data_IF_870895913158
#
_entry.id   IF_870895913158
#
_cell.length_a   1.000
_cell.length_b   1.000
_cell.length_c   1.000
_cell.angle_alpha   90.00
_cell.angle_beta   90.00
_cell.angle_gamma   90.00
#
_symmetry.space_group_name_H-M   'P 1'
#
loop_
_entity.id
_entity.type
_entity.pdbx_description
1 polymer ?
#
# COMPACT_ATOMS: atom_id res chain seq x y z
N UNK A 1 2.14 -37.53 0.22
CA UNK A 1 1.88 -36.26 -0.71
C UNK A 1 0.63 -36.28 -1.27
N UNK A 2 0.49 -34.96 -1.03
CA UNK A 2 -1.26 -34.35 -1.73
C UNK A 2 -0.77 -33.67 -3.32
N UNK A 3 -1.93 -34.10 -4.41
CA UNK A 3 -1.84 -33.65 -5.61
C UNK A 3 -2.82 -32.75 -6.23
N UNK A 4 -2.37 -31.25 -6.44
CA UNK A 4 -3.57 -30.34 -6.70
C UNK A 4 -3.29 -29.82 -8.44
N UNK A 5 -4.83 -29.02 -8.71
CA UNK A 5 -3.86 -28.93 -10.49
C UNK A 5 -3.23 -27.52 -9.75
N UNK A 6 -3.65 -26.95 -8.83
CA UNK A 6 -3.18 -25.45 -7.94
C UNK A 6 -2.73 -25.45 -6.66
N UNK A 7 -1.84 -25.03 -6.40
CA UNK A 7 -1.58 -24.50 -4.78
C UNK A 7 -0.80 -23.36 -5.24
N UNK A 8 -1.69 -22.33 -4.05
CA UNK A 8 -1.67 -21.26 -3.47
C UNK A 8 -1.02 -20.86 -2.04
N UNK A 9 0.45 -20.22 -2.04
CA UNK A 9 1.03 -19.92 -0.49
C UNK A 9 0.78 -18.66 -0.55
N UNK A 10 -0.35 -18.33 0.88
CA UNK A 10 -0.91 -16.91 1.34
C UNK A 10 -2.04 -16.49 0.81
N UNK A 11 -2.51 -16.30 1.85
CA UNK A 11 -3.72 -15.32 1.43
C UNK A 11 -4.30 -13.96 0.92
N UNK A 12 -3.27 -13.73 0.15
CA UNK A 12 -3.34 -12.27 -0.29
C UNK A 12 -4.44 -12.02 -1.43
N UNK A 13 -4.63 -10.64 -1.91
CA UNK A 13 -5.40 -10.24 -2.72
C UNK A 13 -5.53 -11.33 -4.17
N UNK A 14 -4.48 -11.46 -4.55
CA UNK A 14 -4.20 -12.01 -5.98
C UNK A 14 -4.40 -13.20 -6.01
N UNK A 15 -4.12 -14.15 -4.68
CA UNK A 15 -4.23 -15.75 -4.95
C UNK A 15 -5.12 -16.19 -4.71
N UNK A 16 -6.08 -15.70 -3.15
CA UNK A 16 -7.13 -15.92 -2.91
C UNK A 16 -8.02 -15.84 -3.92
N UNK A 17 -7.91 -14.62 -4.83
CA UNK A 17 -8.74 -14.80 -5.94
C UNK A 17 -9.23 -15.85 -7.16
N UNK A 18 -7.48 -16.14 -7.39
CA UNK A 18 -6.96 -16.78 -8.33
C UNK A 18 -7.52 -18.23 -8.10
N UNK A 19 -7.12 -18.76 -6.49
CA UNK A 19 -7.72 -19.91 -5.90
C UNK A 19 -9.12 -20.09 -5.95
N UNK A 20 -10.13 -18.92 -5.63
CA UNK A 20 -11.63 -19.17 -5.23
C UNK A 20 -12.25 -19.53 -6.90
N UNK A 21 -11.67 -18.94 -7.77
CA UNK A 21 -11.88 -18.50 -9.36
C UNK A 21 -11.52 -20.14 -10.12
N UNK A 22 -10.32 -21.01 -9.93
CA UNK A 22 -10.28 -21.69 -10.65
C UNK A 22 -10.71 -22.98 -9.96
N UNK A 23 -10.81 -23.10 -8.22
CA UNK A 23 -12.21 -23.80 -7.95
C UNK A 23 -13.24 -24.00 -8.40
N UNK A 24 -14.09 -23.08 -7.94
CA UNK A 24 -15.28 -22.49 -9.20
C UNK A 24 -15.34 -23.16 -10.51
N UNK A 25 -14.06 -23.50 -11.27
CA UNK A 25 -14.34 -24.15 -12.32
C UNK A 25 -14.26 -25.57 -12.30
N UNK A 26 -14.03 -26.35 -11.17
CA UNK A 26 -13.82 -27.47 -11.33
C UNK A 26 -12.42 -28.07 -11.10
N UNK A 27 -11.44 -27.22 -10.87
CA UNK A 27 -10.05 -27.39 -10.62
C UNK A 27 -9.70 -27.81 -9.06
N UNK A 28 -9.09 -29.04 -8.45
CA UNK A 28 -8.45 -29.17 -6.89
C UNK A 28 -7.57 -28.12 -6.87
N UNK A 29 -8.19 -27.31 -5.87
CA UNK A 29 -6.83 -25.85 -5.68
C UNK A 29 -6.59 -26.53 -4.18
N UNK A 30 -5.40 -25.91 -3.86
CA UNK A 30 -5.05 -25.91 -1.96
C UNK A 30 -4.66 -24.31 -2.36
N UNK A 31 -4.66 -23.76 -0.48
CA UNK A 31 -4.54 -22.50 -0.13
C UNK A 31 -3.92 -22.34 0.94
N UNK A 32 -2.89 -22.28 1.68
CA UNK A 32 -2.00 -22.68 2.54
C UNK A 32 -1.66 -21.34 3.22
N UNK A 33 -2.27 -21.34 4.15
CA UNK A 33 -2.06 -20.10 5.25
C UNK A 33 -1.81 -19.98 6.36
N UNK A 34 -0.71 -19.30 7.23
CA UNK A 34 -0.01 -19.81 8.31
C UNK A 34 -0.69 -18.88 9.70
N UNK A 35 -1.29 -18.20 8.94
CA UNK A 35 -2.18 -17.65 10.64
C UNK A 35 -4.13 -16.79 9.59
N UNK A 36 -4.81 -17.70 11.20
CA UNK A 36 -5.97 -17.17 10.48
C UNK A 36 -6.45 -15.61 10.60
N UNK A 37 -5.17 -15.31 11.11
CA UNK A 37 -5.57 -13.64 11.74
C UNK A 37 -5.27 -13.12 10.12
N UNK A 38 -4.59 -13.67 9.02
CA UNK A 38 -4.42 -12.97 7.89
C UNK A 38 -5.37 -13.52 6.95
N UNK A 39 -6.43 -14.26 7.13
CA UNK A 39 -7.42 -14.09 5.57
C UNK A 39 -7.93 -13.23 5.18
N UNK A 40 -7.46 -13.02 3.93
CA UNK A 40 -7.43 -12.03 3.14
C UNK A 40 -6.06 -10.96 2.53
N UNK A 41 -5.08 -11.61 3.38
CA UNK A 41 -3.58 -10.84 3.69
C UNK A 41 -3.34 -9.35 4.21
N UNK A 42 -2.74 -8.96 4.01
CA UNK A 42 -2.19 -7.25 4.67
C UNK A 42 -3.44 -6.40 4.53
N UNK A 43 -3.91 -6.60 3.39
CA UNK A 43 -5.14 -5.20 3.09
C UNK A 43 -5.55 -4.98 3.93
N UNK A 44 -6.30 -6.42 4.57
CA UNK A 44 -7.91 -6.38 5.33
C UNK A 44 -7.25 -6.78 6.48
N UNK A 45 -6.26 -7.04 7.15
CA UNK A 45 -5.84 -7.29 8.58
C UNK A 45 -5.05 -6.60 9.28
N UNK A 46 -3.95 -6.15 8.90
CA UNK A 46 -2.55 -5.00 9.28
C UNK A 46 -2.15 -3.96 8.33
N UNK A 47 -3.39 -3.74 7.18
CA UNK A 47 -2.78 -2.35 6.38
C UNK A 47 -3.96 -1.50 5.79
N UNK A 48 -4.33 -1.77 4.64
CA UNK A 48 -5.29 -0.51 4.03
C UNK A 48 -6.41 -0.40 4.80
N UNK A 49 -7.16 -1.30 5.23
CA UNK A 49 -8.53 -1.41 5.64
C UNK A 49 -8.15 -0.76 7.31
N UNK A 50 -7.42 -1.61 8.47
CA UNK A 50 -7.25 -0.91 9.54
C UNK A 50 -7.03 0.38 9.47
N UNK A 51 -6.32 0.56 8.83
CA UNK A 51 -5.32 2.37 8.82
C UNK A 51 -6.58 2.96 8.19
N UNK A 52 -7.26 2.83 7.39
CA UNK A 52 -8.24 3.38 7.02
C UNK A 52 -9.03 3.72 8.00
N UNK A 53 -9.78 2.24 8.74
CA UNK A 53 -10.42 2.67 9.76
C UNK A 53 -10.32 3.64 10.26
N UNK A 54 -9.38 3.51 11.64
CA UNK A 54 -8.54 4.32 12.17
C UNK A 54 -8.74 6.27 12.12
N UNK A 55 -8.25 5.90 10.83
CA UNK A 55 -8.26 7.36 10.28
C UNK A 55 -9.89 8.17 10.27
N UNK A 56 -10.71 7.35 9.59
CA UNK A 56 -12.29 7.55 9.45
C UNK A 56 -12.88 7.44 10.87
N UNK A 57 -12.04 7.00 11.91
CA UNK A 57 -13.06 6.73 13.39
C UNK A 57 -12.33 8.03 13.85
N UNK A 58 -10.92 8.34 13.64
CA UNK A 58 -10.44 9.40 14.27
C UNK A 58 -11.09 10.89 14.11
N UNK A 59 -11.90 10.92 13.17
CA UNK A 59 -12.43 12.12 12.97
C UNK A 59 -13.83 12.47 13.02
N UNK A 60 -14.64 11.09 13.56
CA UNK A 60 -15.51 11.42 14.82
C UNK A 60 -15.38 11.43 16.10
N UNK A 61 -16.10 12.07 17.38
CA UNK A 61 -15.42 12.09 18.37
C UNK A 61 -16.27 10.87 19.44
N UNK A 62 -14.58 10.01 19.12
CA UNK A 62 -14.54 9.01 19.60
C UNK A 62 -13.12 8.75 20.66
N UNK A 63 -13.45 8.24 21.61
CA UNK A 63 -11.95 7.51 22.36
C UNK A 63 -11.21 6.78 21.64
N UNK A 64 -10.26 6.83 22.20
CA UNK A 64 -9.46 6.26 21.84
C UNK A 64 -9.32 4.24 21.77
N UNK A 65 -10.03 4.21 22.73
CA UNK A 65 -10.51 2.53 22.86
C UNK A 65 -11.63 2.42 21.66
N UNK A 66 -12.55 3.16 21.77
CA UNK A 66 -13.79 2.73 20.80
C UNK A 66 -13.21 3.04 19.10
N UNK A 67 -12.07 4.11 18.54
CA UNK A 67 -11.79 4.08 17.33
C UNK A 67 -10.67 2.55 17.14
N UNK A 68 -10.32 2.13 18.06
CA UNK A 68 -9.55 0.66 18.20
C UNK A 68 -10.69 -0.28 18.10
N UNK A 69 -11.78 -0.36 19.07
CA UNK A 69 -12.79 -1.37 18.49
C UNK A 69 -13.92 -1.66 17.76
N UNK A 70 -13.75 -0.36 16.80
CA UNK A 70 -13.87 0.40 15.90
C UNK A 70 -13.36 -0.74 14.53
N UNK A 71 -11.92 -0.37 14.24
CA UNK A 71 -11.18 -1.34 13.56
C UNK A 71 -10.99 -2.46 14.11
N UNK A 72 -11.17 -3.33 14.68
CA UNK A 72 -10.60 -5.03 15.49
C UNK A 72 -12.09 -5.26 14.69
N UNK A 73 -13.65 -4.47 15.08
CA UNK A 73 -14.62 -4.54 14.60
C UNK A 73 -14.97 -4.98 13.09
N UNK A 74 -14.62 -4.27 12.11
CA UNK A 74 -14.44 -3.97 10.95
C UNK A 74 -13.54 -5.52 10.35
N UNK A 75 -12.34 -5.36 10.84
CA UNK A 75 -11.05 -6.42 10.24
C UNK A 75 -11.74 -7.68 10.89
N UNK A 76 -12.47 -7.88 11.30
CA UNK A 76 -12.18 -9.27 11.85
C UNK A 76 -13.66 -9.78 11.22
N UNK A 77 -14.90 -9.10 10.83
CA UNK A 77 -15.99 -9.13 10.05
C UNK A 77 -15.45 -9.66 9.09
N UNK A 78 -14.44 -8.67 8.00
CA UNK A 78 -13.80 -8.67 6.54
C UNK A 78 -12.88 -9.91 6.58
N UNK A 79 -12.26 -10.17 7.73
CA UNK A 79 -11.29 -11.55 7.77
C UNK A 79 -12.42 -12.94 6.89
N UNK A 80 -13.13 -12.96 8.33
CA UNK A 80 -14.65 -14.42 8.53
C UNK A 80 -15.09 -13.98 6.83
N UNK A 81 -15.56 -13.30 6.22
CA UNK A 81 -15.85 -12.64 5.06
C UNK A 81 -15.17 -13.28 4.31
N UNK A 82 -13.60 -13.26 3.94
CA UNK A 82 -12.68 -13.57 2.95
C UNK A 82 -12.75 -15.00 3.25
N UNK A 83 -12.40 -15.51 4.29
CA UNK A 83 -12.43 -17.08 4.79
C UNK A 83 -13.66 -17.50 4.47
N UNK A 84 -14.96 -17.19 4.22
CA UNK A 84 -16.02 -17.97 4.33
C UNK A 84 -16.17 -17.98 2.58
N UNK A 85 -15.76 -16.72 2.23
CA UNK A 85 -16.32 -16.66 0.28
C UNK A 85 -15.20 -17.69 -0.56
N UNK A 86 -13.97 -18.07 -0.02
CA UNK A 86 -12.60 -18.75 -0.44
C UNK A 86 -13.42 -20.34 -0.52
N UNK A 87 -13.68 -20.68 1.00
CA UNK A 87 -14.09 -21.90 1.12
C UNK A 87 -15.26 -22.07 0.99
N UNK A 88 -16.26 -21.47 0.51
CA UNK A 88 -17.16 -21.66 0.07
C UNK A 88 -17.38 -22.40 -1.88
N UNK A 89 -15.95 -21.96 -2.47
CA UNK A 89 -15.83 -22.44 -3.84
C UNK A 89 -15.12 -23.55 -3.69
N UNK A 90 -14.91 -23.91 -3.05
CA UNK A 90 -14.48 -25.91 -2.59
C UNK A 90 -12.68 -25.89 -2.82
N UNK A 91 -12.40 -24.69 -2.42
CA UNK A 91 -10.53 -24.64 -2.19
C UNK A 91 -10.42 -25.07 -0.88
N UNK A 92 -9.35 -26.44 -0.91
CA UNK A 92 -8.79 -26.76 0.29
C UNK A 92 -7.96 -25.59 1.20
N UNK A 93 -8.39 -25.42 2.13
CA UNK A 93 -7.85 -24.51 2.74
C UNK A 93 -7.02 -24.64 4.25
N UNK A 94 -5.55 -25.09 4.08
CA UNK A 94 -4.62 -25.13 5.17
C UNK A 94 -4.08 -24.46 6.02
N UNK A 95 -4.55 -24.14 6.75
CA UNK A 95 -3.86 -23.67 8.27
C UNK A 95 -2.62 -24.12 8.71
N UNK A 96 -1.17 -23.27 7.83
CA UNK A 96 -0.07 -23.89 8.10
C UNK A 96 1.05 -23.15 7.57
N UNK A 97 2.13 -23.20 7.90
CA UNK A 97 3.15 -22.93 7.07
C UNK A 97 4.04 -23.66 6.16
N UNK A 98 4.01 -22.95 5.42
CA UNK A 98 4.75 -23.61 4.00
C UNK A 98 6.05 -22.95 3.12
N UNK A 99 6.92 -24.13 3.29
CA UNK A 99 7.93 -24.26 2.19
C UNK A 99 8.62 -25.26 1.33
N UNK A 100 9.20 -24.86 0.22
CA UNK A 100 9.53 -25.63 -0.66
C UNK A 100 10.32 -26.72 -0.17
N UNK A 101 10.39 -27.73 -1.02
CA UNK A 101 11.30 -28.77 -0.63
C UNK A 101 12.01 -28.78 -1.55
N UNK A 102 11.29 -28.60 -3.29
CA UNK A 102 12.08 -28.51 -4.56
C UNK A 102 11.03 -27.94 -5.24
N UNK A 103 11.48 -27.24 -6.66
CA UNK A 103 10.55 -26.49 -7.72
C UNK A 103 9.51 -26.87 -7.48
N UNK A 104 8.60 -27.98 -7.43
CA UNK A 104 7.26 -28.25 -7.65
C UNK A 104 6.84 -29.31 -6.40
N UNK A 105 7.37 -28.70 -5.11
CA UNK A 105 6.63 -29.98 -4.16
C UNK A 105 7.14 -28.66 -2.61
N UNK A 106 5.94 -28.92 -2.19
CA UNK A 106 5.97 -27.74 -0.74
C UNK A 106 5.58 -28.99 0.12
N UNK A 107 6.30 -28.49 1.53
CA UNK A 107 5.71 -29.34 2.79
C UNK A 107 5.17 -28.36 3.53
N UNK A 108 3.63 -28.20 3.81
CA UNK A 108 2.84 -27.78 4.65
C UNK A 108 3.26 -28.29 6.61
N UNK A 109 3.42 -27.24 7.09
CA UNK A 109 3.32 -27.82 8.91
C UNK A 109 2.19 -27.16 9.58
N UNK A 110 1.61 -27.68 10.38
CA UNK A 110 0.57 -27.31 11.39
C UNK A 110 0.65 -28.35 12.69
N UNK A 111 1.34 -27.27 13.76
CA UNK A 111 2.01 -27.84 15.01
C UNK A 111 2.86 -28.97 14.45
N UNK A 112 3.09 -29.87 14.91
CA UNK A 112 3.27 -31.26 14.58
C UNK A 112 3.22 -32.13 13.35
N UNK A 113 2.16 -31.70 12.55
CA UNK A 113 1.94 -32.41 11.71
C UNK A 113 2.48 -31.65 9.94
N UNK A 114 3.41 -32.60 9.55
CA UNK A 114 3.53 -32.03 8.08
C UNK A 114 2.94 -32.75 6.93
N UNK A 115 2.70 -32.54 5.86
CA UNK A 115 2.02 -32.63 4.88
C UNK A 115 2.67 -32.52 3.52
N UNK A 116 3.54 -33.11 2.73
CA UNK A 116 4.04 -32.79 1.03
C UNK A 116 2.76 -32.76 0.27
N UNK A 117 2.71 -31.23 -0.57
CA UNK A 117 1.82 -30.62 -1.15
C UNK A 117 2.59 -30.76 -2.67
N UNK A 118 1.90 -31.21 -4.00
CA UNK A 118 2.75 -30.94 -5.12
C UNK A 118 1.62 -30.41 -6.25
N UNK A 119 1.78 -29.47 -6.93
CA UNK A 119 1.12 -29.08 -8.05
C UNK A 119 2.12 -28.97 -9.21
N UNK A 120 1.49 -29.18 -10.45
CA UNK A 120 1.37 -28.48 -11.99
C UNK A 120 1.58 -27.08 -11.75
N UNK A 121 0.84 -26.29 -10.89
CA UNK A 121 0.60 -24.46 -10.90
C UNK A 121 0.74 -24.21 -9.60
N UNK A 122 1.96 -23.58 -8.95
CA UNK A 122 1.98 -23.23 -7.89
C UNK A 122 2.40 -21.53 -7.75
N UNK A 123 1.43 -20.37 -6.68
CA UNK A 123 1.43 -19.20 -6.83
C UNK A 123 1.84 -18.83 -5.69
N UNK A 124 2.67 -18.49 -5.54
CA UNK A 124 3.48 -17.43 -4.53
C UNK A 124 2.82 -15.95 -3.96
N UNK A 125 2.04 -16.13 -2.98
CA UNK A 125 1.47 -14.55 -2.23
C UNK A 125 1.51 -14.26 -0.95
N UNK A 126 2.92 -14.49 -0.97
CA UNK A 126 3.71 -14.26 0.50
C UNK A 126 3.48 -12.88 1.01
N UNK A 127 3.71 -11.95 0.26
CA UNK A 127 3.22 -10.24 0.21
C UNK A 127 5.14 -9.95 0.78
N UNK A 128 4.62 -8.70 1.48
CA UNK A 128 5.90 -8.24 1.95
C UNK A 128 5.60 -7.92 3.73
N UNK A 129 6.96 -8.47 4.33
CA UNK A 129 7.35 -7.74 5.74
C UNK A 129 7.69 -5.91 5.84
N UNK A 130 7.38 -5.78 7.07
CA UNK A 130 7.98 -4.53 7.73
C UNK A 130 9.61 -4.57 7.53
N UNK A 131 10.47 -3.46 7.42
CA UNK A 131 11.36 -3.77 6.82
C UNK A 131 12.56 -3.04 7.72
N UNK A 132 13.01 -4.08 8.92
CA UNK A 132 13.49 -3.63 9.98
C UNK A 132 14.96 -3.35 9.33
N UNK A 133 15.49 -2.03 9.65
CA UNK A 133 16.92 -1.35 9.42
C UNK A 133 17.99 -1.52 10.82
N UNK A 134 19.16 -2.04 9.94
CA UNK A 134 20.21 -2.54 10.93
C UNK A 134 20.87 -1.32 11.95
N UNK A 135 19.73 -0.66 12.75
CA UNK A 135 19.85 -0.07 13.70
C UNK A 135 19.75 -0.39 14.99
N UNK A 136 20.78 -0.71 16.04
CA UNK A 136 20.77 -0.96 17.34
C UNK A 136 19.54 -0.70 18.12
N UNK A 137 19.02 -2.19 18.81
CA UNK A 137 18.00 -1.85 19.79
C UNK A 137 16.68 -1.61 18.95
N UNK A 138 16.82 -1.07 17.50
CA UNK A 138 15.37 -1.27 16.84
C UNK A 138 14.10 -2.29 16.83
N UNK A 139 14.89 -3.32 16.93
CA UNK A 139 14.29 -4.47 16.78
C UNK A 139 13.97 -5.40 18.28
N UNK A 140 14.58 -4.84 19.40
CA UNK A 140 14.85 -5.40 20.97
C UNK A 140 14.20 -4.73 21.51
N UNK A 141 14.49 -2.95 21.64
CA UNK A 141 13.91 -2.41 22.65
C UNK A 141 12.02 -2.23 22.64
N UNK A 142 12.07 -1.80 24.16
CA UNK A 142 10.25 -2.20 24.35
C UNK A 142 9.83 -0.88 23.55
N UNK A 143 8.67 -0.95 23.13
CA UNK A 143 7.62 0.59 22.89
C UNK A 143 8.12 0.91 21.29
N UNK A 144 8.83 -0.04 20.77
CA UNK A 144 9.25 0.49 19.28
C UNK A 144 8.08 -0.64 18.41
N UNK A 145 7.46 0.07 17.44
CA UNK A 145 6.43 -0.80 17.16
C UNK A 145 6.73 -1.05 15.43
N UNK A 146 6.02 -1.77 14.40
CA UNK A 146 6.12 -1.72 13.15
C UNK A 146 4.29 -1.03 13.23
N UNK A 147 4.44 -0.95 11.92
CA UNK A 147 3.06 -0.46 11.31
C UNK A 147 1.44 -1.56 11.79
N UNK A 148 2.08 -2.73 11.82
CA UNK A 148 1.16 -3.70 12.49
C UNK A 148 0.91 -3.65 14.19
N UNK A 149 2.21 -3.53 14.82
CA UNK A 149 2.52 -3.33 16.01
C UNK A 149 1.17 -1.99 16.83
N UNK A 150 1.47 -0.79 15.81
CA UNK A 150 1.05 0.53 16.73
C UNK A 150 -0.76 0.63 16.36
N UNK A 151 -1.21 -0.28 15.52
CA UNK A 151 -2.72 -0.39 15.33
C UNK A 151 -3.33 -1.15 16.59
N UNK A 152 -2.28 -1.68 17.27
CA UNK A 152 -3.17 -2.43 18.70
C UNK A 152 -2.68 -2.08 20.03
N UNK A 153 -2.21 -0.70 19.94
CA UNK A 153 -1.91 -0.11 21.33
C UNK A 153 -3.21 -0.28 22.71
N UNK A 154 -2.90 -0.95 24.02
CA UNK A 154 -3.74 -0.60 24.74
C UNK A 154 -4.44 0.72 25.27
N UNK A 155 -3.17 1.53 25.14
CA UNK A 155 -3.27 2.83 25.29
C UNK A 155 -2.74 4.08 24.37
N UNK A 156 -3.52 5.19 24.30
CA UNK A 156 -2.69 5.98 23.48
C UNK A 156 -1.60 6.80 24.05
N UNK A 157 -0.26 6.74 23.40
CA UNK A 157 1.17 7.53 23.79
C UNK A 157 0.74 8.83 23.73
N UNK A 158 1.59 9.16 24.82
CA UNK A 158 1.73 11.02 25.07
C UNK A 158 2.01 11.87 23.80
N UNK A 159 3.00 11.31 23.87
CA UNK A 159 4.54 11.19 22.29
C UNK A 159 4.69 10.30 21.98
N UNK A 160 4.49 10.23 20.90
CA UNK A 160 5.01 9.14 19.61
C UNK A 160 6.12 9.69 18.46
N UNK A 161 7.02 8.99 18.50
CA UNK A 161 8.26 8.98 17.07
C UNK A 161 7.99 8.36 16.02
N UNK A 162 7.66 8.84 15.09
CA UNK A 162 8.19 8.05 14.21
C UNK A 162 8.93 7.84 13.25
N UNK A 163 9.66 6.58 13.11
CA UNK A 163 11.14 6.58 11.88
C UNK A 163 10.87 6.43 10.95
N UNK A 164 10.67 7.58 9.97
CA UNK A 164 10.75 7.57 8.62
C UNK A 164 9.26 8.08 7.90
N UNK A 165 9.53 9.06 7.28
CA UNK A 165 8.43 10.26 6.56
C UNK A 165 7.66 9.41 4.78
N UNK A 166 7.89 8.08 5.05
CA UNK A 166 6.73 7.49 3.61
C UNK A 166 5.38 7.66 4.17
N UNK A 167 4.53 7.32 3.26
CA UNK A 167 3.22 7.01 3.42
C UNK A 167 2.56 6.20 4.31
N UNK A 168 2.97 5.21 4.88
CA UNK A 168 2.45 4.76 6.41
C UNK A 168 2.84 6.00 7.28
N UNK A 169 4.15 6.17 7.85
CA UNK A 169 3.84 7.29 8.95
C UNK A 169 3.63 8.05 8.63
N UNK A 170 3.38 8.96 7.79
CA UNK A 170 2.69 10.24 7.61
C UNK A 170 1.37 9.52 7.88
N UNK A 171 0.41 8.92 7.34
CA UNK A 171 -0.84 8.42 7.57
C UNK A 171 -1.11 8.50 9.51
N UNK A 172 -0.01 7.27 9.73
CA UNK A 172 0.30 7.69 10.73
C UNK A 172 0.48 8.67 12.00
N UNK A 173 1.06 9.14 11.49
CA UNK A 173 1.40 10.97 11.98
C UNK A 173 0.19 11.29 12.19
N UNK A 174 -0.88 11.52 11.11
CA UNK A 174 -2.07 12.58 11.17
C UNK A 174 -2.89 11.96 12.08
N UNK A 175 -3.10 10.15 11.71
CA UNK A 175 -3.75 9.43 12.64
C UNK A 175 -3.81 9.61 14.66
N UNK A 176 -2.45 9.73 15.27
CA UNK A 176 -1.90 9.77 16.31
C UNK A 176 -2.46 11.54 16.74
N UNK A 177 -1.69 11.98 15.80
CA UNK A 177 -2.36 13.48 15.95
C UNK A 177 -3.50 14.41 16.03
N UNK A 178 -3.80 13.54 15.62
CA UNK A 178 -5.81 13.83 15.77
C UNK A 178 -6.55 13.09 16.39
N UNK A 179 -5.72 12.40 17.37
CA UNK A 179 -6.55 11.37 18.78
C UNK A 179 -5.38 12.29 19.43
N UNK A 180 -4.55 13.04 19.54
CA UNK A 180 -4.43 14.25 20.51
C UNK A 180 -2.88 13.57 20.90
N UNK A 181 -2.00 12.76 20.20
CA UNK A 181 -0.31 12.50 20.96
C UNK A 181 0.64 13.71 19.90
N UNK A 182 1.56 13.98 20.70
CA UNK A 182 3.07 14.72 20.30
C UNK A 182 2.72 13.94 19.35
N UNK A 183 3.28 14.70 18.22
CA UNK A 183 3.58 13.29 16.82
C UNK A 183 5.33 14.38 16.49
N UNK A 184 6.12 13.46 16.52
CA UNK A 184 7.36 13.92 15.36
C UNK A 184 7.95 12.67 14.78
N UNK A 185 7.88 13.20 13.24
CA UNK A 185 8.24 12.44 12.34
C UNK A 185 9.75 12.30 12.02
N UNK A 186 10.53 11.41 12.12
CA UNK A 186 12.14 11.83 11.93
C UNK A 186 12.42 11.22 10.71
N UNK A 187 12.71 11.95 9.80
CA UNK A 187 13.59 10.80 8.09
C UNK A 187 14.77 11.71 7.74
N UNK A 188 15.26 10.17 7.64
CA UNK A 188 16.56 10.73 6.88
C UNK A 188 17.40 10.87 5.12
N UNK A 189 15.90 11.38 4.82
CA UNK A 189 15.70 12.26 3.38
C UNK A 189 15.65 13.56 3.97
N UNK A 190 16.63 14.39 3.26
CA UNK A 190 16.75 16.20 3.22
C UNK A 190 15.32 16.33 2.19
N UNK A 191 14.44 15.38 1.64
CA UNK A 191 13.43 15.86 0.98
C UNK A 191 12.28 15.57 1.40
N UNK A 192 11.23 16.74 1.87
CA UNK A 192 9.62 15.86 1.92
C UNK A 192 9.25 15.25 1.02
N UNK A 193 8.48 14.25 0.97
CA UNK A 193 7.83 13.34 -0.26
C UNK A 193 8.36 13.54 -1.64
N UNK A 194 9.68 13.27 -1.83
CA UNK A 194 10.49 13.49 -2.96
C UNK A 194 9.73 13.08 -4.36
N UNK A 195 8.86 11.91 -3.76
CA UNK A 195 8.28 11.40 -5.29
C UNK A 195 6.95 12.15 -5.59
N UNK A 196 6.61 12.85 -4.69
CA UNK A 196 5.29 14.19 -4.64
C UNK A 196 5.45 14.79 -6.28
N UNK A 197 4.48 15.72 -6.48
CA UNK A 197 4.70 17.08 -7.28
C UNK A 197 5.44 17.74 -6.33
N UNK A 198 6.24 18.67 -6.32
CA UNK A 198 6.69 19.65 -5.28
C UNK A 198 6.07 20.65 -4.62
N UNK A 199 5.00 21.31 -5.34
CA UNK A 199 4.51 22.57 -5.10
C UNK A 199 3.14 21.95 -3.82
N UNK A 200 2.83 20.75 -4.17
CA UNK A 200 1.80 19.68 -3.30
C UNK A 200 2.37 19.03 -2.14
N UNK A 201 3.22 18.75 -2.55
CA UNK A 201 4.63 18.02 -1.31
C UNK A 201 4.88 19.47 -0.18
N UNK A 202 4.96 20.31 -0.90
CA UNK A 202 5.15 21.71 0.38
C UNK A 202 3.97 22.08 0.91
N UNK A 203 2.33 22.14 0.39
CA UNK A 203 1.37 22.46 0.77
C UNK A 203 1.03 21.24 1.58
N UNK A 204 1.37 19.91 1.70
CA UNK A 204 1.53 18.63 2.76
C UNK A 204 2.18 18.93 3.84
N UNK A 205 3.22 19.37 3.51
CA UNK A 205 4.46 19.51 5.03
C UNK A 205 3.86 20.88 5.68
N UNK A 206 3.59 21.88 4.99
CA UNK A 206 2.90 22.77 5.62
C UNK A 206 1.66 22.93 6.80
N UNK A 207 0.57 21.93 5.99
CA UNK A 207 -0.52 21.63 6.67
C UNK A 207 -0.49 20.73 7.87
N UNK A 208 0.51 19.70 7.51
CA UNK A 208 1.02 18.56 8.65
C UNK A 208 1.76 19.60 10.16
N UNK A 209 2.44 20.61 9.75
CA UNK A 209 3.32 21.51 10.69
C UNK A 209 2.48 22.17 11.73
N UNK A 210 1.36 23.02 10.50
CA UNK A 210 -0.04 24.01 11.01
C UNK A 210 -0.95 22.81 11.79
N UNK A 211 -1.27 21.65 11.58
CA UNK A 211 -1.71 20.70 13.05
C UNK A 211 -1.04 20.04 13.75
N UNK A 212 0.61 20.75 14.12
CA UNK A 212 1.53 20.27 15.16
C UNK A 212 2.19 18.98 14.73
N UNK A 213 2.17 18.73 14.23
CA UNK A 213 3.09 17.66 13.74
C UNK A 213 4.79 18.25 13.37
N UNK A 214 5.55 17.67 14.25
CA UNK A 214 7.17 18.33 14.25
C UNK A 214 7.68 17.12 12.99
N UNK A 215 7.61 17.91 11.98
CA UNK A 215 8.85 16.97 10.85
C UNK A 215 9.73 17.30 10.53
N UNK A 216 10.57 16.53 10.95
CA UNK A 216 12.34 16.38 11.19
C UNK A 216 12.69 15.43 9.84
N UNK A 217 13.79 16.40 9.08
CA UNK A 217 14.44 16.01 8.17
C UNK A 217 15.89 15.78 8.17
N UNK A 218 16.49 14.72 7.20
CA UNK A 218 17.77 15.18 7.73
C UNK A 218 17.96 14.06 9.01
N UNK A 219 17.42 13.28 9.08
CA UNK A 219 17.92 13.00 10.83
C UNK A 219 18.87 11.61 10.56
N UNK A 220 19.74 11.15 11.09
CA UNK A 220 20.32 9.51 10.99
C UNK A 220 20.08 9.35 12.05
N UNK A 221 19.63 8.62 12.58
CA UNK A 221 19.40 7.22 13.74
C UNK A 221 19.96 6.39 14.01
N UNK A 222 20.96 6.88 15.11
CA UNK A 222 22.05 6.08 15.24
C UNK A 222 21.85 4.47 16.14
N UNK A 223 20.98 4.98 17.00
CA UNK A 223 20.27 4.23 17.90
C UNK A 223 19.21 3.91 18.62
N UNK A 224 18.84 3.00 18.92
CA UNK A 224 17.34 2.93 19.65
C UNK A 224 17.34 2.48 20.84
N UNK A 225 17.00 2.84 21.97
CA UNK A 225 17.06 2.48 23.62
C UNK A 225 16.14 2.52 24.55
N UNK A 226 16.09 1.67 25.57
CA UNK A 226 14.98 1.94 26.47
C UNK A 226 15.68 3.35 27.97
N UNK A 227 15.21 3.87 28.54
CA UNK A 227 15.11 4.51 29.45
C UNK A 227 13.91 4.23 30.41
N UNK A 228 13.79 3.70 31.34
CA UNK A 228 12.19 2.80 31.32
C UNK A 228 11.58 2.48 30.84
N UNK A 229 10.29 2.64 30.80
CA UNK A 229 9.10 3.17 29.80
C UNK A 229 9.15 3.54 28.47
N UNK A 230 10.20 4.75 28.88
CA UNK A 230 10.36 5.48 27.35
C UNK A 230 11.09 5.05 26.44
N UNK A 231 11.12 5.20 25.27
CA UNK A 231 11.74 5.04 24.03
C UNK A 231 13.04 6.33 23.66
N UNK A 232 14.18 5.52 24.00
CA UNK A 232 14.94 6.88 23.56
C UNK A 232 15.34 6.85 21.63
N UNK A 233 15.06 7.38 21.04
CA UNK A 233 15.93 7.40 19.64
C UNK A 233 17.13 8.61 19.62
N UNK A 234 18.23 7.78 19.26
CA UNK A 234 19.55 8.68 19.94
C UNK A 234 20.21 8.97 18.31
N UNK A 235 20.57 10.13 18.07
CA UNK A 235 21.42 10.51 16.84
C UNK A 235 22.84 10.80 16.84
N UNK A 236 22.94 11.87 16.17
CA UNK A 236 24.37 12.54 16.39
C UNK A 236 24.99 12.83 16.93
N UNK A 237 23.47 14.17 17.08
CA UNK A 237 23.95 15.60 17.53
C UNK A 237 22.62 15.70 18.78
N UNK A 238 21.59 14.95 18.65
CA UNK A 238 20.67 14.85 19.75
C UNK A 238 20.39 13.09 19.95
N UNK A 239 19.07 13.32 21.52
CA UNK A 239 18.21 12.29 21.63
C UNK A 239 16.88 12.78 21.64
N UNK A 240 16.50 12.00 21.20
CA UNK A 240 14.83 11.96 21.10
C UNK A 240 13.58 11.37 22.03
N UNK A 241 12.87 11.72 23.17
CA UNK A 241 12.02 11.29 24.11
C UNK A 241 10.96 11.03 23.69
N UNK A 242 10.02 9.54 23.43
CA UNK A 242 8.60 9.02 23.49
C UNK A 242 8.38 8.12 24.29
N UNK A 243 7.31 7.83 24.44
CA UNK A 243 6.26 6.72 24.75
C UNK A 243 6.18 5.54 23.82
N UNK A 244 6.38 6.15 22.74
CA UNK A 244 6.17 4.65 21.61
C UNK A 244 6.63 5.38 20.41
N UNK A 245 7.32 4.33 19.78
CA UNK A 245 8.06 4.22 19.01
C UNK A 245 7.42 4.26 17.21
N UNK A 246 7.03 4.21 16.21
CA UNK A 246 6.65 3.30 15.02
C UNK A 246 8.36 3.53 13.83
N UNK A 247 8.48 2.35 13.50
CA UNK A 247 9.02 2.68 12.45
C UNK A 247 8.28 2.38 11.60
N UNK A 248 8.85 2.94 10.20
CA UNK A 248 8.07 2.96 8.87
C UNK A 248 9.04 2.78 7.95
N UNK A 249 9.96 2.25 7.84
CA UNK A 249 11.24 2.50 7.13
C UNK A 249 11.00 1.34 6.20
N UNK A 250 10.11 0.99 5.11
CA UNK A 250 9.52 0.69 4.40
C UNK A 250 9.12 -0.66 4.52
N UNK A 251 9.34 -1.80 3.41
CA UNK A 251 8.39 -3.09 3.24
C UNK A 251 9.69 -3.78 2.43
N UNK A 252 10.13 -4.87 2.88
CA UNK A 252 10.56 -5.91 1.97
C UNK A 252 10.05 -7.90 1.62
N UNK A 253 9.83 -7.95 0.44
CA UNK A 253 9.28 -9.27 -0.03
C UNK A 253 9.35 -10.36 1.13
N UNK A 254 8.61 -11.01 1.87
CA UNK A 254 8.41 -12.01 2.78
C UNK A 254 9.24 -13.98 1.76
N UNK A 255 10.14 -14.03 1.32
CA UNK A 255 10.51 -15.17 0.95
C UNK A 255 11.12 -15.84 2.09
N UNK A 256 11.58 -15.29 3.05
CA UNK A 256 12.91 -16.44 4.01
C UNK A 256 12.16 -17.34 4.50
N UNK A 257 10.50 -17.49 4.94
CA UNK A 257 9.99 -18.29 5.46
C UNK A 257 9.85 -19.94 4.38
N UNK A 258 10.15 -19.60 2.88
CA UNK A 258 10.02 -20.39 1.51
C UNK A 258 11.08 -21.28 1.32
N UNK A 259 11.75 -20.99 2.00
CA UNK A 259 13.92 -21.66 1.78
C UNK A 259 13.55 -22.35 0.18
N UNK A 260 13.54 -20.52 -0.48
CA UNK A 260 13.80 -20.83 -2.05
C UNK A 260 15.10 -21.35 -2.18
N UNK A 261 16.25 -21.29 -1.11
CA UNK A 261 17.40 -22.11 -2.04
C UNK A 261 17.20 -23.46 -1.96
N UNK A 262 16.16 -24.57 -2.15
CA UNK A 262 15.52 -25.72 -2.46
C UNK A 262 15.29 -26.05 -3.67
N UNK A 263 15.37 -24.76 -4.01
CA UNK A 263 14.48 -24.00 -5.67
C UNK A 263 15.28 -23.86 -6.44
N UNK A 264 15.22 -23.38 -8.06
CA UNK A 264 16.17 -22.97 -8.83
C UNK A 264 15.33 -21.60 -8.73
N UNK A 265 14.34 -21.13 -7.84
CA UNK A 265 13.57 -19.60 -8.40
C UNK A 265 14.92 -18.31 -8.11
N UNK A 266 14.58 -17.35 -8.87
CA UNK A 266 15.36 -16.73 -9.29
C UNK A 266 15.04 -15.52 -8.00
N UNK A 267 15.98 -15.06 -7.45
CA UNK A 267 15.52 -14.05 -6.87
C UNK A 267 16.13 -12.30 -7.29
N UNK A 268 15.71 -10.93 -6.93
CA UNK A 268 16.19 -9.57 -7.37
C UNK A 268 16.93 -9.25 -6.91
N UNK A 269 17.94 -8.29 -7.13
CA UNK A 269 19.10 -7.82 -6.21
C UNK A 269 18.32 -7.27 -4.59
N UNK A 270 17.30 -6.91 -4.97
CA UNK A 270 16.46 -6.44 -3.69
C UNK A 270 15.62 -7.52 -3.05
N UNK A 271 16.48 -8.63 -3.11
CA UNK A 271 15.43 -10.24 -2.92
C UNK A 271 13.67 -10.63 -3.05
N UNK A 272 13.47 -9.76 -3.89
CA UNK A 272 12.04 -10.18 -4.73
C UNK A 272 12.12 -11.24 -5.48
N UNK A 273 10.97 -11.99 -5.61
CA UNK A 273 11.00 -13.40 -6.74
C UNK A 273 11.33 -12.50 -8.28
N UNK A 274 11.62 -13.02 -8.96
CA UNK A 274 12.15 -12.34 -10.48
C UNK A 274 11.14 -13.01 -11.19
N UNK A 275 9.76 -12.44 -11.79
CA UNK A 275 9.18 -12.80 -12.83
C UNK A 275 9.06 -11.88 -14.02
N UNK A 276 8.73 -12.72 -15.11
CA UNK A 276 8.26 -12.61 -16.39
C UNK A 276 7.03 -11.34 -16.49
N UNK A 277 6.76 -10.91 -17.63
CA UNK A 277 5.72 -10.13 -18.18
C UNK A 277 3.85 -10.82 -17.64
N UNK A 278 3.91 -12.54 -17.05
CA UNK A 278 3.03 -12.99 -17.05
C UNK A 278 2.78 -13.12 -15.37
N UNK A 279 3.84 -13.01 -14.68
CA UNK A 279 4.01 -13.19 -13.24
C UNK A 279 4.73 -14.48 -12.93
N UNK A 280 5.16 -15.19 -13.92
CA UNK A 280 5.87 -16.45 -14.01
C UNK A 280 7.64 -16.47 -13.55
N UNK A 281 7.82 -17.29 -12.53
CA UNK A 281 9.27 -17.57 -11.93
C UNK A 281 10.03 -17.72 -13.40
N UNK A 282 11.44 -17.81 -13.57
CA UNK A 282 12.21 -18.95 -13.96
C UNK A 282 11.87 -20.21 -14.20
N UNK A 283 11.13 -20.44 -13.26
CA UNK A 283 10.55 -22.06 -12.38
C UNK A 283 8.73 -22.09 -13.43
N UNK A 284 9.17 -23.40 -14.69
CA UNK A 284 7.91 -23.32 -15.49
C UNK A 284 6.48 -23.82 -14.64
N UNK A 285 5.79 -22.44 -14.72
CA UNK A 285 4.66 -22.96 -13.68
C UNK A 285 4.41 -22.71 -12.32
N UNK A 286 5.80 -21.99 -11.99
CA UNK A 286 5.72 -21.26 -10.99
C UNK A 286 5.43 -19.95 -10.70
N UNK A 287 4.79 -19.05 -10.38
CA UNK A 287 4.40 -17.59 -10.40
C UNK A 287 4.00 -16.72 -8.98
N UNK A 288 4.93 -15.96 -9.31
CA UNK A 288 4.66 -14.69 -7.65
C UNK A 288 4.16 -13.99 -8.01
N UNK A 289 3.04 -12.91 -7.00
CA UNK A 289 1.89 -12.60 -7.19
C UNK A 289 2.03 -11.63 -5.98
N UNK A 290 1.64 -10.23 -6.34
CA UNK A 290 1.89 -8.91 -5.43
C UNK A 290 2.70 -9.02 -4.61
N UNK A 291 3.39 -8.30 -3.27
CA UNK A 291 4.67 -7.63 -2.93
C UNK A 291 5.63 -8.54 -2.86
N UNK A 292 5.52 -9.64 -3.05
CA UNK A 292 6.44 -10.25 -3.18
C UNK A 292 7.50 -10.49 -3.99
N UNK A 293 6.50 -10.00 -5.64
CA UNK A 293 7.41 -10.29 -7.06
C UNK A 293 8.49 -8.72 -6.67
N UNK A 294 8.48 -7.96 -5.52
CA UNK A 294 8.41 -6.63 -5.71
C UNK A 294 8.76 -5.21 -6.26
N UNK A 295 6.80 -5.59 -7.33
CA UNK A 295 6.50 -4.62 -8.12
C UNK A 295 5.86 -3.42 -7.20
N UNK A 296 4.57 -2.42 -7.58
CA UNK A 296 4.21 -1.95 -6.86
C UNK A 296 3.48 -2.21 -5.62
N UNK A 297 3.45 -1.77 -4.47
CA UNK A 297 2.89 -2.59 -3.56
C UNK A 297 1.34 -2.07 -2.93
N UNK A 298 0.63 -2.38 -4.03
CA UNK A 298 -1.07 -2.11 -3.74
C UNK A 298 -1.69 -3.45 -3.62
N UNK A 299 -2.38 -3.38 -3.12
CA UNK A 299 -3.70 -4.03 -3.48
C UNK A 299 -4.55 -4.25 -4.54
N UNK A 300 -4.54 -2.94 -5.60
CA UNK A 300 -5.26 -3.23 -6.38
C UNK A 300 -4.50 -3.69 -7.63
N UNK A 301 -2.96 -3.67 -7.47
CA UNK A 301 -1.42 -4.36 -8.62
C UNK A 301 -1.67 -5.72 -8.09
N UNK A 302 -2.06 -6.03 -6.56
CA UNK A 302 -1.69 -8.10 -6.38
C UNK A 302 -2.99 -8.13 -7.23
N UNK A 303 -4.28 -7.18 -7.37
CA UNK A 303 -5.82 -7.90 -8.07
C UNK A 303 -5.07 -8.18 -9.30
N UNK A 304 -4.42 -6.94 -9.90
CA UNK A 304 -3.96 -7.05 -11.50
C UNK A 304 -3.08 -8.48 -11.22
N UNK A 305 -1.98 -8.43 -11.09
CA UNK A 305 -1.12 -9.66 -10.96
C UNK A 305 -2.13 -10.82 -10.65
N UNK A 306 -3.58 -10.67 -10.55
CA UNK A 306 -4.24 -11.85 -10.99
C UNK A 306 -5.12 -12.03 -12.28
N UNK A 307 -5.54 -11.09 -12.80
CA UNK A 307 -5.87 -10.70 -14.00
C UNK A 307 -4.57 -11.44 -15.00
N UNK A 308 -3.64 -10.93 -15.07
CA UNK A 308 -2.62 -11.30 -15.47
C UNK A 308 -2.15 -13.01 -15.44
N UNK A 309 -1.94 -13.50 -14.14
CA UNK A 309 -2.05 -14.93 -14.44
C UNK A 309 -3.23 -15.60 -14.73
N UNK A 310 -4.51 -15.34 -14.44
CA UNK A 310 -5.95 -15.98 -15.17
C UNK A 310 -5.43 -15.87 -16.51
N UNK A 311 -5.11 -14.71 -17.25
CA UNK A 311 -5.35 -14.21 -18.68
C UNK A 311 -4.37 -15.83 -19.60
N UNK A 312 -3.17 -16.00 -18.66
CA UNK A 312 -2.32 -16.91 -19.26
C UNK A 312 -2.44 -17.91 -18.71
N UNK A 313 -3.42 -18.42 -17.88
CA UNK A 313 -3.88 -20.25 -17.36
C UNK A 313 -5.21 -20.17 -18.07
N UNK A 314 -5.62 -19.61 -18.64
CA UNK A 314 -7.29 -19.11 -18.79
C UNK A 314 -7.33 -19.25 -20.07
N UNK A 315 -6.89 -17.92 -20.30
CA UNK A 315 -7.13 -17.17 -21.18
C UNK A 315 -5.92 -17.68 -22.62
N UNK A 316 -5.91 -16.38 -23.78
CA UNK A 316 -4.76 -16.73 -24.32
C UNK A 316 -3.65 -15.77 -24.03
N UNK A 317 -3.22 -15.26 -22.90
CA UNK A 317 -2.55 -14.66 -22.07
C UNK A 317 -1.93 -13.41 -22.80
N UNK A 318 -2.81 -12.70 -23.63
CA UNK A 318 -2.60 -11.65 -24.31
C UNK A 318 -2.49 -10.58 -23.04
N UNK A 319 -2.62 -10.48 -21.69
CA UNK A 319 -2.65 -9.75 -20.76
C UNK A 319 -1.59 -9.51 -20.11
N UNK A 320 -0.77 -8.84 -19.84
CA UNK A 320 0.01 -8.78 -19.06
C UNK A 320 1.02 -7.70 -18.31
N UNK A 321 1.84 -7.57 -17.38
CA UNK A 321 1.92 -6.50 -16.35
C UNK A 321 3.00 -5.38 -17.37
N UNK A 322 3.18 -5.28 -18.41
CA UNK A 322 3.18 -4.74 -19.45
C UNK A 322 1.98 -3.26 -20.11
N UNK A 323 0.55 -4.04 -20.14
CA UNK A 323 -0.46 -3.19 -20.40
C UNK A 323 -1.02 -2.58 -18.96
N UNK A 324 -0.33 -2.20 -17.96
CA UNK A 324 -0.61 -1.40 -16.74
C UNK A 324 -0.19 -0.37 -17.14
N UNK A 325 -0.22 0.72 -17.77
CA UNK A 325 -0.11 2.36 -18.06
C UNK A 325 0.03 3.25 -16.91
N UNK A 326 -1.11 3.57 -16.56
CA UNK A 326 -1.04 4.30 -15.43
C UNK A 326 -1.81 3.87 -14.14
N UNK A 327 -0.85 3.88 -13.00
CA UNK A 327 -1.57 3.63 -11.94
C UNK A 327 -1.20 4.73 -11.02
N UNK A 328 -2.57 5.12 -9.97
CA UNK A 328 -2.92 6.04 -9.47
C UNK A 328 -2.35 5.28 -7.75
N UNK A 329 -2.23 6.12 -7.23
CA UNK A 329 -1.55 6.23 -5.92
C UNK A 329 -2.30 7.34 -4.82
N UNK A 330 -2.60 6.92 -3.83
CA UNK A 330 -3.45 7.79 -2.69
C UNK A 330 -2.55 7.85 -1.62
N UNK A 331 -2.20 9.08 -0.97
CA UNK A 331 -1.89 8.79 0.42
C UNK A 331 -2.96 9.51 1.56
N UNK A 332 -3.36 8.80 2.33
CA UNK A 332 -4.80 9.22 3.17
C UNK A 332 -3.58 10.03 4.42
N UNK A 333 -3.38 11.13 4.20
CA UNK A 333 -3.03 12.22 5.05
C UNK A 333 -4.63 13.29 4.78
N UNK A 334 -4.16 14.26 5.67
CA UNK A 334 -5.85 15.58 5.66
C UNK A 334 -4.87 16.73 5.00
N UNK A 335 -5.79 16.74 4.13
CA UNK A 335 -6.38 15.89 2.89
C UNK A 335 -5.13 15.38 2.52
N UNK A 336 -6.65 14.19 1.72
CA UNK A 336 -5.76 13.25 1.27
C UNK A 336 -5.51 13.67 0.15
N UNK A 337 -4.05 13.40 -0.68
CA UNK A 337 -3.00 13.57 -1.58
C UNK A 337 -3.30 12.05 -2.64
N UNK A 338 -3.78 12.48 -3.61
CA UNK A 338 -3.89 11.34 -4.86
C UNK A 338 -2.80 11.89 -6.17
N UNK A 339 -2.17 10.77 -6.82
CA UNK A 339 -1.19 11.39 -7.73
C UNK A 339 -1.86 10.07 -9.04
N UNK A 340 -1.18 10.60 -10.05
CA UNK A 340 -1.41 9.60 -11.38
C UNK A 340 -0.51 10.05 -12.95
N UNK A 341 0.40 9.47 -13.31
CA UNK A 341 1.47 9.58 -14.49
C UNK A 341 2.83 10.50 -13.62
N UNK A 342 3.23 11.84 -14.62
CA UNK A 342 4.50 12.36 -14.12
C UNK A 342 4.04 13.67 -13.21
N UNK A 343 5.24 13.93 -12.65
CA UNK A 343 4.84 15.41 -12.19
C UNK A 343 5.93 15.87 -13.24
N UNK A 344 5.53 17.58 -12.76
CA UNK A 344 6.28 18.86 -13.67
C UNK A 344 7.48 18.59 -14.20
N UNK A 345 8.65 18.20 -12.86
CA UNK A 345 9.80 17.98 -13.21
C UNK A 345 10.07 16.89 -14.07
N UNK A 346 9.56 15.50 -14.17
CA UNK A 346 9.44 14.00 -14.48
C UNK A 346 9.48 14.50 -15.98
N UNK A 347 8.51 15.42 -16.57
CA UNK A 347 8.15 15.86 -18.05
C UNK A 347 9.28 16.79 -18.46
N UNK A 348 9.46 17.97 -17.84
CA UNK A 348 10.79 18.55 -18.09
C UNK A 348 11.90 17.93 -18.52
N UNK A 349 12.17 16.47 -17.50
CA UNK A 349 13.17 16.01 -17.42
C UNK A 349 13.72 14.79 -18.95
N UNK A 350 12.19 14.65 -18.91
CA UNK A 350 11.98 13.81 -20.40
C UNK A 350 11.86 14.76 -21.39
N UNK A 351 12.09 16.27 -21.60
CA UNK A 351 11.77 17.14 -22.55
C UNK A 351 10.17 16.94 -23.27
N UNK A 352 9.51 16.65 -23.00
CA UNK A 352 8.24 16.90 -23.38
C UNK A 352 7.81 18.18 -23.67
N UNK A 353 6.98 18.31 -24.08
CA UNK A 353 6.63 19.54 -24.52
C UNK A 353 5.08 19.51 -23.49
N UNK A 354 5.15 20.51 -22.79
CA UNK A 354 4.52 20.56 -21.50
C UNK A 354 3.69 21.69 -21.10
N UNK A 355 2.55 21.63 -20.26
CA UNK A 355 1.87 22.96 -19.71
C UNK A 355 1.08 22.18 -18.38
N UNK A 356 1.23 23.13 -17.22
CA UNK A 356 1.00 23.04 -16.45
C UNK A 356 0.28 23.85 -16.12
N UNK A 357 -1.09 23.63 -15.31
CA UNK A 357 -2.36 24.09 -14.35
C UNK A 357 -1.98 23.96 -12.97
N UNK A 358 -2.28 24.72 -11.96
CA UNK A 358 -2.72 24.23 -10.55
C UNK A 358 -4.04 25.04 -10.11
N UNK A 359 -5.02 25.13 -9.44
CA UNK A 359 -5.87 25.66 -8.89
C UNK A 359 -5.97 25.31 -7.52
N UNK A 360 -6.01 26.00 -6.84
CA UNK A 360 -5.90 25.88 -4.73
C UNK A 360 -7.99 25.11 -4.78
N UNK A 361 -7.72 24.35 -3.69
CA UNK A 361 -9.39 24.08 -3.44
C UNK A 361 -10.27 25.34 -2.67
N UNK A 362 -9.38 26.31 -2.35
CA UNK A 362 -10.16 27.47 -1.59
C UNK A 362 -10.68 28.87 -3.10
N UNK A 363 -10.26 28.49 -4.00
CA UNK A 363 -11.18 28.76 -4.85
C UNK A 363 -12.30 27.73 -5.92
N UNK A 364 -12.32 26.69 -5.26
CA UNK A 364 -13.79 25.74 -5.40
C UNK A 364 -15.01 25.73 -4.71
N UNK A 365 -16.13 26.03 -4.79
CA UNK A 365 -17.85 26.33 -4.38
C UNK A 365 -17.47 24.91 -3.36
N UNK A 366 -17.43 23.59 -3.63
CA UNK A 366 -17.26 22.87 -2.46
C UNK A 366 -16.40 22.83 -1.81
N UNK A 367 -15.51 23.47 -1.71
CA UNK A 367 -14.34 23.60 -0.50
C UNK A 367 -15.17 24.22 0.49
N UNK A 368 -15.71 25.08 -0.11
CA UNK A 368 -16.36 25.87 0.76
C UNK A 368 -17.42 25.37 1.60
N UNK A 369 -18.10 24.75 0.70
CA UNK A 369 -19.46 23.99 1.34
C UNK A 369 -18.74 22.95 2.45
N UNK A 370 -17.83 21.71 2.22
CA UNK A 370 -17.07 21.36 3.32
C UNK A 370 -16.19 21.34 4.12
N UNK A 371 -16.65 22.84 4.26
CA UNK A 371 -15.59 24.06 5.29
C UNK A 371 -13.99 23.61 5.36
N UNK A 372 -13.47 22.92 4.14
CA UNK A 372 -11.95 22.66 4.20
C UNK A 372 -11.69 23.28 3.24
N UNK A 373 -10.60 24.65 2.95
CA UNK A 373 -10.77 24.93 2.07
C UNK A 373 -8.55 24.91 1.31
N UNK A 374 -8.12 23.59 2.46
CA UNK A 374 -6.70 23.03 2.05
C UNK A 374 -6.66 22.42 0.39
N UNK A 375 -5.88 22.58 0.38
CA UNK A 375 -5.24 21.44 -0.64
C UNK A 375 -4.84 22.65 -2.69
N UNK A 376 -4.73 21.58 -3.38
CA UNK A 376 -4.56 22.31 -4.73
C UNK A 376 -5.00 20.98 -5.44
N UNK A 377 -5.17 21.46 -6.46
CA UNK A 377 -5.35 20.65 -7.90
C UNK A 377 -4.41 21.05 -9.05
N UNK A 378 -3.49 19.94 -9.46
CA UNK A 378 -2.48 20.41 -10.32
C UNK A 378 -2.05 19.31 -11.33
N UNK A 379 -2.17 19.81 -12.99
CA UNK A 379 -2.44 18.83 -13.87
C UNK A 379 -1.18 19.13 -14.59
N UNK A 380 -0.49 18.06 -15.52
CA UNK A 380 0.90 18.25 -16.33
C UNK A 380 0.27 17.59 -17.85
N UNK A 381 0.00 18.59 -18.90
CA UNK A 381 -0.54 18.26 -19.89
C UNK A 381 0.60 18.56 -20.96
N UNK A 382 0.73 17.26 -22.34
CA UNK A 382 0.92 17.49 -23.53
C UNK A 382 0.21 18.88 -24.12
N UNK A 383 1.31 19.83 -24.77
CA UNK A 383 0.48 20.90 -25.36
C UNK A 383 0.96 20.32 -27.02
N UNK A 384 1.16 19.60 -27.53
CA UNK A 384 1.20 19.02 -28.91
C UNK A 384 0.33 17.68 -28.74
N UNK A 385 0.15 17.00 -28.57
CA UNK A 385 -0.57 15.45 -28.57
C UNK A 385 -2.34 15.84 -27.84
N UNK A 386 -2.08 16.74 -26.90
CA UNK A 386 -3.13 16.46 -25.78
C UNK A 386 -3.73 16.13 -24.93
N UNK A 387 -2.21 15.34 -24.25
CA UNK A 387 -3.01 14.40 -23.87
C UNK A 387 -2.64 14.44 -22.14
N UNK A 388 -2.29 14.01 -20.75
CA UNK A 388 -2.74 14.43 -20.17
C UNK A 388 -1.16 13.37 -19.76
N UNK A 389 -0.28 14.14 -18.88
CA UNK A 389 0.85 13.22 -18.75
C UNK A 389 0.52 13.26 -17.27
N UNK A 390 0.25 14.09 -16.36
CA UNK A 390 -0.18 13.37 -14.93
C UNK A 390 -0.83 14.72 -14.30
N UNK A 391 -1.51 13.97 -13.25
CA UNK A 391 -1.96 14.83 -12.22
C UNK A 391 -1.89 14.65 -10.65
N UNK A 392 -2.18 15.47 -10.05
CA UNK A 392 -2.08 15.55 -8.69
C UNK A 392 -3.07 15.95 -7.88
N UNK A 393 -3.81 15.21 -7.15
CA UNK A 393 -4.97 16.08 -6.71
C UNK A 393 -5.18 16.11 -4.98
N UNK A 394 -5.28 17.23 -4.03
CA UNK A 394 -4.52 17.24 -3.29
C UNK A 394 -6.03 18.04 -2.34
N UNK A 395 -6.75 17.19 -1.87
CA UNK A 395 -7.99 17.50 -1.06
C UNK A 395 -8.86 16.41 -0.87
N UNK A 396 -9.98 16.88 0.00
CA UNK A 396 -11.21 15.82 0.60
C UNK A 396 -11.64 15.10 -0.80
N UNK A 397 -12.13 13.81 -1.05
CA UNK A 397 -12.22 12.86 -1.95
C UNK A 397 -11.35 12.44 -3.21
N UNK A 398 -9.69 12.56 -2.98
CA UNK A 398 -8.60 13.22 -3.97
C UNK A 398 -8.61 11.51 -4.63
N UNK A 399 -9.26 10.69 -3.72
CA UNK A 399 -8.82 9.13 -3.74
C UNK A 399 -10.39 8.05 -5.28
N UNK A 400 -11.31 9.78 -5.22
CA UNK A 400 -12.51 9.11 -6.36
C UNK A 400 -11.98 9.81 -7.45
N UNK A 401 -11.45 10.70 -7.37
CA UNK A 401 -10.99 12.38 -8.41
C UNK A 401 -10.00 11.43 -9.29
N UNK A 402 -8.78 11.08 -8.99
CA UNK A 402 -7.73 11.12 -9.29
C UNK A 402 -8.04 9.35 -10.08
N UNK A 403 -9.01 8.25 -10.27
CA UNK A 403 -9.63 7.45 -11.29
C UNK A 403 -10.33 7.95 -12.04
N UNK A 404 -10.77 9.28 -12.39
CA UNK A 404 -11.25 9.99 -13.28
C UNK A 404 -10.76 10.29 -14.47
N UNK A 405 -9.12 10.96 -13.85
CA UNK A 405 -7.98 11.24 -14.48
C UNK A 405 -7.35 9.68 -15.19
N UNK A 406 -7.07 8.80 -13.90
CA UNK A 406 -7.10 7.73 -14.72
C UNK A 406 -7.37 6.99 -16.08
N UNK A 407 -8.56 7.18 -15.80
CA UNK A 407 -9.50 6.35 -16.68
C UNK A 407 -9.53 7.39 -18.09
N UNK A 408 -9.28 8.31 -18.39
CA UNK A 408 -9.07 9.55 -19.21
C UNK A 408 -7.62 9.18 -19.65
N UNK A 409 -6.57 9.47 -19.19
CA UNK A 409 -5.38 8.90 -19.77
C UNK A 409 -5.24 7.58 -20.09
N UNK A 410 -5.68 5.92 -19.55
CA UNK A 410 -5.80 5.39 -20.19
C UNK A 410 -6.47 4.40 -21.33
N UNK A 411 -7.53 5.49 -21.62
CA UNK A 411 -8.00 5.45 -22.97
C UNK A 411 -7.72 6.76 -23.61
N UNK A 412 -6.87 7.48 -23.18
CA UNK A 412 -6.53 8.58 -23.98
C UNK A 412 -7.52 9.70 -24.67
N UNK A 413 -8.22 10.10 -24.07
CA UNK A 413 -8.84 11.20 -23.51
C UNK A 413 -8.35 12.35 -23.50
N UNK A 414 -8.25 13.21 -24.31
CA UNK A 414 -7.34 14.93 -24.70
C UNK A 414 -8.03 15.51 -23.60
N UNK A 415 -7.18 15.87 -22.66
CA UNK A 415 -7.63 17.14 -22.12
C UNK A 415 -8.05 17.83 -22.25
N UNK A 416 -8.21 18.73 -23.13
CA UNK A 416 -9.38 19.22 -24.01
C UNK A 416 -10.56 19.01 -23.45
N UNK A 417 -10.98 17.82 -23.64
CA UNK A 417 -12.35 16.97 -23.22
C UNK A 417 -13.06 17.43 -21.79
N UNK A 418 -12.46 17.60 -20.97
CA UNK A 418 -12.38 18.30 -19.64
C UNK A 418 -13.50 19.69 -19.55
N UNK A 419 -12.58 20.23 -20.45
CA UNK A 419 -13.26 21.64 -20.56
C UNK A 419 -14.94 21.91 -20.59
N UNK A 420 -15.07 20.68 -21.61
CA UNK A 420 -16.54 20.77 -21.85
C UNK A 420 -17.77 19.72 -21.26
N UNK A 421 -16.75 19.07 -20.18
CA UNK A 421 -17.74 18.04 -20.16
C UNK A 421 -18.39 18.61 -18.78
N UNK A 422 -19.60 17.96 -18.83
CA UNK A 422 -20.76 18.43 -17.61
C UNK A 422 -20.47 17.62 -16.84
N UNK A 423 -20.02 18.09 -15.72
CA UNK A 423 -20.16 17.61 -14.12
C UNK A 423 -21.09 17.66 -13.32
N UNK A 424 -21.93 17.14 -12.21
CA UNK A 424 -22.18 17.56 -11.29
C UNK A 424 -22.11 18.49 -10.39
N UNK A 425 -23.07 19.59 -9.96
CA UNK A 425 -22.75 20.69 -9.26
C UNK A 425 -23.56 20.27 -7.61
N UNK A 426 -22.83 21.06 -6.65
CA UNK A 426 -21.56 21.40 -6.39
C UNK A 426 -20.37 20.10 -6.24
N UNK A 427 -19.45 19.73 -6.62
CA UNK A 427 -18.35 18.96 -6.51
C UNK A 427 -17.02 19.34 -6.98
N UNK A 428 -15.93 18.55 -5.86
CA UNK A 428 -14.55 19.10 -6.18
C UNK A 428 -14.07 18.31 -7.26
N UNK A 429 -15.18 17.28 -8.63
CA UNK A 429 -14.76 16.88 -9.51
C UNK A 429 -15.16 17.82 -10.55
N UNK A 430 -15.94 18.37 -10.73
CA UNK A 430 -16.65 19.91 -11.57
C UNK A 430 -14.95 20.14 -11.45
N UNK A 431 -14.33 21.04 -10.71
CA UNK A 431 -12.95 21.67 -11.33
C UNK A 431 -12.34 21.21 -11.82
N UNK A 432 -12.43 19.97 -12.74
CA UNK A 432 -11.29 19.41 -13.44
C UNK A 432 -11.54 20.31 -15.02
N UNK A 433 -12.41 21.01 -14.69
CA UNK A 433 -13.41 21.89 -16.28
C UNK A 433 -12.12 22.61 -16.02
N UNK A 434 -12.05 23.51 -14.96
CA UNK A 434 -11.35 24.40 -15.18
C UNK A 434 -9.98 24.08 -14.93
N UNK A 435 -9.46 22.73 -14.27
CA UNK A 435 -7.87 22.61 -14.43
C UNK A 435 -7.14 22.27 -15.70
N UNK A 436 -8.01 21.97 -16.15
CA UNK A 436 -7.99 21.27 -17.85
C UNK A 436 -8.11 22.68 -18.90
N UNK A 437 -8.33 23.64 -18.33
CA UNK A 437 -8.60 24.89 -19.30
C UNK A 437 -7.29 25.33 -19.25
N UNK A 438 -6.02 24.95 -20.27
CA UNK A 438 -5.11 25.26 -19.94
C UNK A 438 -4.33 26.13 -21.91
#
# INVERSE_FOLDING_TARGET
MLTYDLIVIGFGKAGKTLAGKLASAGKKVALVERSKAMYGGTCINIGCIPTKTLLVAAEKDLSFEEVIATKNTITGRLNGKNYATVAGTGVDIFDAEAHFLSNKVIEIQAGDEKKELTAETIVINTGAVSNVLPIPGLATSKNVFDSTGIQNLDKLPEKLGILGGGNIGLEFAGLYNKLGSKVTVLDALDTFLPRAEPSIAALAKQYMEEDGIELLQNIRTTEIKNDGDQVLLVTENETYHFDALLYSTGRKPNVEPLQLENTDIELTERGAIKVDKHCQTNVPGVFAVGDVNGGLQFTYISLDDFRVVYSYLVGDGSYTLEDRLNVPNTMFITPALSQVGLTESQAADLKLPYAVKEIPVAAMPRGHVNGDLRGAFKAVVNTETKEILGASIFSEGSQEIINIITVAMDNKIPYTYFTKQIFTHPTLAENLNDLFAI
#
